data_IF_773822760082
#
_entry.id   IF_773822760082
#
_cell.length_a   1.000
_cell.length_b   1.000
_cell.length_c   1.000
_cell.angle_alpha   90.00
_cell.angle_beta   90.00
_cell.angle_gamma   90.00
#
_symmetry.space_group_name_H-M   'P 1'
#
loop_
_entity.id
_entity.type
_entity.pdbx_description
1 polymer ?
#
# COMPACT_ATOMS: atom_id res chain seq x y z
N UNK A 1 -17.32 -8.41 -7.15
CA UNK A 1 -16.70 -9.23 -8.06
C UNK A 1 -17.30 -10.19 -8.51
N UNK A 2 -18.65 -11.39 -7.75
CA UNK A 2 -19.32 -12.04 -7.95
C UNK A 2 -20.62 -11.13 -8.92
N UNK A 3 -21.16 -10.21 -8.29
CA UNK A 3 -22.47 -8.97 -9.19
C UNK A 3 -22.08 -7.78 -10.00
N UNK A 4 -20.55 -7.44 -10.00
CA UNK A 4 -20.11 -6.44 -10.44
C UNK A 4 -19.00 -6.06 -11.38
N UNK A 5 -18.98 -5.45 -11.90
CA UNK A 5 -17.78 -5.13 -13.39
C UNK A 5 -16.49 -5.44 -12.86
N UNK A 6 -15.33 -5.85 -13.90
CA UNK A 6 -14.28 -5.69 -13.06
C UNK A 6 -14.01 -4.06 -12.81
N UNK A 7 -14.33 -3.19 -13.53
CA UNK A 7 -13.82 -1.95 -13.70
C UNK A 7 -14.54 -1.19 -12.30
N UNK A 8 -15.60 -1.34 -11.94
CA UNK A 8 -15.93 -0.81 -10.41
C UNK A 8 -15.61 -1.51 -9.54
N UNK A 9 -15.13 -2.95 -9.53
CA UNK A 9 -13.86 -3.39 -8.43
C UNK A 9 -12.82 -2.96 -7.96
N UNK A 10 -12.69 -2.10 -9.51
CA UNK A 10 -10.31 -1.63 -9.66
C UNK A 10 -10.84 0.13 -9.32
N UNK A 11 -12.32 0.30 -9.49
CA UNK A 11 -12.43 1.90 -8.78
C UNK A 11 -12.15 2.03 -7.53
N UNK A 12 -13.33 1.16 -6.95
CA UNK A 12 -13.19 0.83 -5.72
C UNK A 12 -11.70 0.89 -4.85
N UNK A 13 -10.92 0.21 -5.18
CA UNK A 13 -9.61 -0.42 -3.81
C UNK A 13 -8.22 0.39 -4.80
N UNK A 14 -8.41 1.71 -5.82
CA UNK A 14 -7.72 2.91 -6.21
C UNK A 14 -8.15 4.00 -5.46
N UNK A 15 -9.38 4.31 -5.34
CA UNK A 15 -10.02 5.46 -4.23
C UNK A 15 -9.89 4.91 -3.04
N UNK A 16 -10.08 3.45 -2.33
CA UNK A 16 -10.00 3.58 -0.78
C UNK A 16 -8.75 3.11 -0.59
N UNK A 17 -7.42 2.63 -1.36
CA UNK A 17 -6.64 2.42 -0.82
C UNK A 17 -5.60 3.68 -0.38
N UNK A 18 -5.61 3.93 0.61
CA UNK A 18 -5.00 5.61 1.01
C UNK A 18 -3.54 5.93 0.82
N UNK A 19 -3.29 6.12 -0.90
CA UNK A 19 -2.14 6.25 -1.29
C UNK A 19 -1.81 8.25 -0.63
N UNK A 20 -2.13 8.38 0.34
CA UNK A 20 -1.64 9.63 0.79
C UNK A 20 -1.75 9.54 2.02
N UNK A 21 -1.10 8.03 3.20
CA UNK A 21 -1.15 8.16 3.95
C UNK A 21 -0.17 7.07 4.10
N UNK A 22 1.15 7.73 3.76
CA UNK A 22 2.57 7.08 3.78
C UNK A 22 2.96 6.81 5.19
N UNK A 23 1.96 5.33 5.91
CA UNK A 23 3.15 5.35 7.09
C UNK A 23 2.78 3.94 7.51
N UNK A 24 3.87 3.58 8.27
CA UNK A 24 4.07 2.30 9.05
C UNK A 24 2.60 1.53 9.03
N UNK A 25 1.72 1.94 9.67
CA UNK A 25 0.71 1.53 10.38
C UNK A 25 -0.26 0.92 8.87
N UNK A 26 -0.18 2.21 7.79
CA UNK A 26 -1.04 1.65 6.63
C UNK A 26 -0.38 0.21 5.86
N UNK A 27 1.10 0.20 6.23
CA UNK A 27 1.58 -0.85 5.69
C UNK A 27 1.05 -2.37 6.36
N UNK A 28 0.89 -2.24 7.90
CA UNK A 28 0.36 -2.84 8.49
C UNK A 28 -0.57 -3.22 8.43
N UNK A 29 -1.46 -2.37 8.38
CA UNK A 29 -3.43 -2.50 8.13
C UNK A 29 -3.25 -3.54 6.61
N UNK A 30 -2.65 -2.71 5.75
CA UNK A 30 -2.81 -3.58 4.49
C UNK A 30 -2.50 -5.02 4.39
N UNK A 31 -1.17 -5.71 5.78
CA UNK A 31 -0.59 -6.77 5.31
C UNK A 31 -1.84 -7.57 6.26
N UNK A 32 -2.21 -6.94 7.76
CA UNK A 32 -3.72 -7.38 8.14
C UNK A 32 -4.65 -8.07 7.28
N UNK A 33 -4.84 -7.47 6.49
CA UNK A 33 -6.08 -7.79 5.52
C UNK A 33 -6.01 -8.85 4.49
N UNK A 34 -4.81 -8.62 3.78
CA UNK A 34 -4.12 -9.68 2.75
C UNK A 34 -4.22 -10.92 3.45
N UNK A 35 -3.91 -11.33 5.00
CA UNK A 35 -3.86 -12.27 5.95
C UNK A 35 -5.42 -12.63 5.77
N UNK A 36 -6.12 -11.31 6.64
CA UNK A 36 -7.87 -12.25 7.02
C UNK A 36 -8.43 -12.44 5.92
N UNK A 37 -7.78 -11.80 4.43
CA UNK A 37 -9.09 -11.98 3.31
C UNK A 37 -8.50 -13.10 2.18
N UNK A 38 -7.74 -13.91 2.42
CA UNK A 38 -6.81 -15.11 1.72
C UNK A 38 -8.00 -15.98 0.65
N UNK A 39 -9.10 -15.58 0.51
CA UNK A 39 -10.55 -16.12 -0.28
C UNK A 39 -10.58 -15.24 -0.98
N UNK A 40 -10.44 -13.48 -1.00
CA UNK A 40 -10.85 -12.63 -1.56
C UNK A 40 -10.30 -12.75 -2.96
N UNK A 41 -11.13 -12.31 -3.99
CA UNK A 41 -11.38 -12.64 -5.74
C UNK A 41 -9.89 -12.06 -6.15
N UNK A 42 -8.89 -13.39 -6.46
CA UNK A 42 -7.78 -13.34 -6.82
C UNK A 42 -7.04 -11.81 -7.75
N UNK A 43 -7.70 -11.26 -8.34
CA UNK A 43 -7.48 -10.21 -9.16
C UNK A 43 -7.16 -8.68 -8.05
N UNK A 44 -8.48 -8.53 -7.61
CA UNK A 44 -8.25 -7.78 -5.57
C UNK A 44 -7.32 -8.02 -5.16
N UNK A 45 -7.03 -9.00 -5.07
CA UNK A 45 -5.75 -9.54 -4.01
C UNK A 45 -4.77 -8.90 -4.88
N UNK A 46 -4.26 -9.30 -6.25
CA UNK A 46 -3.15 -8.79 -6.70
C UNK A 46 -2.80 -7.12 -6.89
N UNK A 47 -3.99 -6.32 -6.51
CA UNK A 47 -4.10 -4.97 -6.39
C UNK A 47 -3.36 -4.68 -5.11
N UNK A 48 -4.71 -4.99 -4.15
CA UNK A 48 -3.54 -4.83 -2.86
C UNK A 48 -2.34 -5.11 -2.63
N UNK A 49 -1.73 -6.12 -2.87
CA UNK A 49 -0.24 -6.54 -3.42
C UNK A 49 0.69 -5.36 -4.29
N UNK A 50 0.31 -5.42 -5.30
CA UNK A 50 0.93 -4.15 -5.90
C UNK A 50 0.80 -2.55 -4.98
N UNK A 51 -0.32 -2.28 -4.34
CA UNK A 51 0.00 -1.05 -3.66
C UNK A 51 0.55 -1.33 -2.44
N UNK A 52 0.36 -2.20 -1.91
CA UNK A 52 1.20 -2.65 -0.72
C UNK A 52 2.80 -2.25 -0.84
N UNK A 53 3.86 -2.58 -2.30
CA UNK A 53 4.52 -2.91 -2.57
C UNK A 53 5.36 -1.31 -2.70
N UNK A 54 4.50 -0.73 -3.25
CA UNK A 54 4.70 0.50 -3.51
C UNK A 54 4.55 1.45 -2.72
N UNK A 55 4.00 1.66 -1.48
CA UNK A 55 4.10 1.66 -0.33
C UNK A 55 5.22 1.48 0.59
N UNK A 56 5.40 -0.13 0.58
CA UNK A 56 6.83 -0.31 1.28
C UNK A 56 7.80 0.54 0.46
N UNK A 57 8.26 0.81 -0.83
CA UNK A 57 9.06 1.31 -1.36
C UNK A 57 9.38 2.85 -1.04
N UNK A 58 8.14 3.49 -1.01
CA UNK A 58 8.18 4.75 -0.72
C UNK A 58 8.26 4.87 0.77
N UNK A 59 8.16 3.84 2.11
CA UNK A 59 8.89 4.34 3.11
C UNK A 59 10.04 4.23 3.18
N UNK A 60 10.57 2.92 2.66
CA UNK A 60 12.44 2.90 2.69
C UNK A 60 12.68 4.35 1.91
N UNK A 61 12.30 5.22 0.68
CA UNK A 61 12.67 6.12 0.30
C UNK A 61 12.92 6.61 1.22
N UNK A 62 11.89 7.50 2.13
CA UNK A 62 11.52 8.94 3.50
C UNK A 62 12.76 8.33 4.24
N UNK A 63 12.94 6.92 4.64
CA UNK A 63 13.99 6.51 5.62
C UNK A 63 15.42 7.05 5.35
N UNK A 64 15.78 6.68 3.90
CA UNK A 64 17.10 6.96 3.72
C UNK A 64 16.98 8.37 3.03
N UNK A 65 16.27 9.48 2.68
CA UNK A 65 16.04 10.80 2.78
C UNK A 65 16.51 10.91 4.25
N UNK A 66 15.58 10.46 5.10
CA UNK A 66 15.51 11.27 6.80
C UNK A 66 17.31 11.24 7.10
N UNK A 67 17.82 9.82 6.82
CA UNK A 67 19.11 9.86 7.57
C UNK A 67 20.04 10.37 6.76
N UNK A 68 19.99 10.70 5.34
CA UNK A 68 21.43 11.10 4.57
C UNK A 68 20.52 13.18 4.87
N UNK A 69 19.63 13.53 5.27
CA UNK A 69 19.37 14.91 5.82
C UNK A 69 20.13 14.66 7.00
N UNK A 70 20.15 14.03 7.75
CA UNK A 70 20.75 14.35 9.65
C UNK A 70 22.41 14.32 9.60
N UNK A 71 22.78 13.91 8.02
CA UNK A 71 24.05 13.51 8.02
C UNK A 71 24.41 15.13 7.09
N UNK A 72 23.73 16.00 6.76
CA UNK A 72 23.86 16.99 6.04
C UNK A 72 23.93 18.05 6.81
N UNK A 73 22.93 18.19 7.64
CA UNK A 73 22.90 19.12 8.48
C UNK A 73 23.88 19.06 10.05
N UNK A 74 25.01 17.84 9.91
CA UNK A 74 25.67 17.83 11.00
C UNK A 74 27.15 18.52 10.68
N UNK A 75 27.60 18.65 9.90
CA UNK A 75 28.81 19.18 8.92
C UNK A 75 29.02 21.33 8.38
#
# INVERSE_FOLDING_TARGET
>A
WAERSIQIGMHVVRGLFPGLQDSPETLAATDAWLTGHADAAPALRRLVLESRDDLARALRGQECDASGVTTVRGV
#
